data_IF_662183059410
#
_entry.id   IF_662183059410
#
_cell.length_a   1.000
_cell.length_b   1.000
_cell.length_c   1.000
_cell.angle_alpha   90.00
_cell.angle_beta   90.00
_cell.angle_gamma   90.00
#
_symmetry.space_group_name_H-M   'P 1'
#
loop_
_entity.id
_entity.type
_entity.pdbx_description
1 polymer ?
#
# COMPACT_ATOMS: atom_id res chain seq x y z
N UNK A 1 -16.47 7.36 29.25
CA UNK A 1 -15.79 6.04 28.81
C UNK A 1 -16.59 5.94 28.07
N UNK A 2 -15.97 5.40 27.34
CA UNK A 2 -16.90 5.12 25.25
C UNK A 2 -16.27 3.23 25.11
N UNK A 3 -17.48 2.78 24.15
CA UNK A 3 -16.53 1.41 23.75
C UNK A 3 -16.31 1.83 22.43
N UNK A 4 -15.03 1.33 22.14
CA UNK A 4 -14.19 1.82 20.65
C UNK A 4 -13.56 0.49 19.88
N UNK A 5 -14.63 0.77 18.84
CA UNK A 5 -13.88 -0.31 17.68
C UNK A 5 -12.71 -0.07 16.85
N UNK A 6 -12.10 -0.96 16.58
CA UNK A 6 -10.93 -1.19 15.38
C UNK A 6 -10.64 -2.46 14.77
N UNK A 7 -10.66 -2.06 13.60
CA UNK A 7 -10.56 -2.70 12.73
C UNK A 7 -9.76 -2.20 11.58
N UNK A 8 -9.57 -3.61 11.06
CA UNK A 8 -7.79 -3.75 10.02
C UNK A 8 -8.28 -4.30 8.57
N UNK A 9 -8.65 -3.24 7.61
CA UNK A 9 -8.80 -4.17 6.17
C UNK A 9 -7.92 -3.69 4.42
N UNK A 10 -8.45 -4.76 3.88
CA UNK A 10 -8.05 -4.38 2.89
C UNK A 10 -6.49 -5.51 2.72
N UNK A 11 -5.16 -5.00 1.77
CA UNK A 11 -4.18 -5.91 2.02
C UNK A 11 -3.47 -5.54 3.10
N UNK A 12 -2.46 -6.22 3.61
CA UNK A 12 -1.99 -6.70 5.19
C UNK A 12 -0.64 -5.59 4.51
N UNK A 13 -0.12 -4.77 6.00
CA UNK A 13 0.98 -4.03 5.37
C UNK A 13 1.80 -4.34 6.60
N UNK A 14 3.50 -4.05 6.66
CA UNK A 14 3.82 -3.91 8.31
C UNK A 14 3.17 -2.77 8.71
N UNK A 15 3.12 -2.65 10.08
CA UNK A 15 2.90 -1.65 10.99
C UNK A 15 1.25 -1.69 11.03
N UNK A 16 0.70 -2.55 10.67
CA UNK A 16 -0.82 -2.63 11.34
C UNK A 16 -1.06 -2.77 12.80
N UNK A 17 0.00 -3.19 13.30
CA UNK A 17 -0.07 -3.84 14.35
C UNK A 17 0.11 -3.18 15.30
N UNK A 18 0.78 -1.71 14.83
CA UNK A 18 1.62 -0.62 15.77
C UNK A 18 0.78 0.39 16.19
N UNK A 19 -0.04 0.48 14.71
CA UNK A 19 -1.54 1.52 14.97
C UNK A 19 -2.28 0.79 16.21
N UNK A 20 -2.90 -0.65 16.17
CA UNK A 20 -3.62 -1.71 17.27
C UNK A 20 -3.26 -1.28 18.59
N UNK A 21 -1.92 -1.32 18.73
CA UNK A 21 -0.94 -1.12 19.60
C UNK A 21 -1.19 0.57 20.60
N UNK A 22 -1.33 1.22 19.31
CA UNK A 22 -1.04 2.87 20.03
C UNK A 22 -2.40 2.96 20.19
N UNK A 23 -3.30 2.48 19.75
CA UNK A 23 -4.98 3.07 19.84
C UNK A 23 -4.94 2.32 21.47
N UNK A 24 -4.77 0.77 21.51
CA UNK A 24 -4.98 0.53 23.06
C UNK A 24 -4.50 0.99 24.06
N UNK A 25 -3.17 1.22 23.70
CA UNK A 25 -2.02 1.90 24.51
C UNK A 25 -2.51 3.71 25.74
N UNK A 26 -3.34 4.02 24.56
CA UNK A 26 -3.39 5.42 24.64
C UNK A 26 -5.14 5.43 25.13
N UNK A 27 -6.17 4.47 24.57
CA UNK A 27 -7.38 4.53 25.15
C UNK A 27 -7.63 3.63 26.35
N UNK A 28 -6.55 2.46 26.59
CA UNK A 28 -7.28 1.76 27.58
C UNK A 28 -6.76 2.23 28.91
N UNK A 29 -5.49 2.90 29.25
CA UNK A 29 -4.94 3.26 30.55
C UNK A 29 -5.12 4.81 30.96
N UNK A 30 -5.03 5.56 29.75
CA UNK A 30 -4.78 6.84 29.66
C UNK A 30 -6.51 7.45 29.68
N UNK A 31 -7.33 6.85 28.77
CA UNK A 31 -8.87 7.87 28.69
C UNK A 31 -9.99 6.74 29.10
N UNK A 32 -9.66 5.80 29.97
CA UNK A 32 -10.52 4.80 30.27
C UNK A 32 -11.48 4.27 29.07
N UNK A 33 -10.93 4.38 28.04
CA UNK A 33 -11.68 3.57 27.07
C UNK A 33 -11.84 2.12 27.21
N UNK A 34 -12.89 1.40 26.59
CA UNK A 34 -12.77 -0.05 26.20
C UNK A 34 -12.50 -0.07 24.63
N UNK A 35 -11.38 -1.24 24.63
CA UNK A 35 -10.99 -0.82 23.31
C UNK A 35 -11.65 -2.62 22.66
N UNK A 36 -12.21 -2.44 21.48
CA UNK A 36 -12.90 -3.90 20.65
C UNK A 36 -12.02 -3.71 19.68
N UNK A 37 -11.43 -5.16 19.43
CA UNK A 37 -10.77 -5.67 17.73
C UNK A 37 -11.73 -6.30 16.80
N UNK A 38 -12.16 -5.86 15.60
CA UNK A 38 -12.92 -6.74 14.81
C UNK A 38 -11.91 -7.82 14.00
N UNK A 39 -12.60 -9.25 14.26
CA UNK A 39 -11.72 -9.69 13.19
C UNK A 39 -12.25 -9.62 11.81
N UNK A 40 -11.32 -9.79 10.53
CA UNK A 40 -11.26 -10.11 9.47
C UNK A 40 -12.18 -8.46 8.39
N UNK A 41 -11.55 -7.11 9.17
CA UNK A 41 -12.21 -5.92 9.01
C UNK A 41 -13.54 -6.08 8.70
N UNK A 42 -14.31 -5.34 8.07
CA UNK A 42 -15.75 -5.02 7.85
C UNK A 42 -16.47 -6.30 7.69
N UNK A 43 -16.19 -7.87 8.02
CA UNK A 43 -16.94 -8.89 7.48
C UNK A 43 -16.56 -9.60 8.84
N UNK A 44 -15.70 -9.17 9.97
CA UNK A 44 -16.12 -9.19 11.77
C UNK A 44 -17.28 -8.41 12.08
N UNK A 45 -16.98 -7.17 11.62
CA UNK A 45 -18.43 -6.22 12.62
C UNK A 45 -19.38 -6.33 11.80
N UNK A 46 -19.90 -7.00 10.28
CA UNK A 46 -21.28 -7.84 10.24
C UNK A 46 -21.39 -8.93 10.94
N UNK A 47 -20.54 -9.82 11.36
CA UNK A 47 -20.30 -11.40 12.13
C UNK A 47 -20.98 -10.82 13.43
N UNK A 48 -20.68 -9.76 13.81
CA UNK A 48 -20.40 -9.32 15.43
C UNK A 48 -19.17 -9.91 15.90
N UNK A 49 -18.34 -10.85 15.17
CA UNK A 49 -16.86 -11.12 15.83
C UNK A 49 -15.81 -10.10 16.35
N UNK A 50 -15.75 -9.51 17.31
CA UNK A 50 -14.57 -8.84 18.41
C UNK A 50 -14.48 -9.15 19.34
N UNK A 51 -13.23 -8.75 19.45
CA UNK A 51 -12.43 -8.95 21.51
C UNK A 51 -12.61 -8.25 21.63
N UNK A 52 -12.19 -8.04 23.32
CA UNK A 52 -11.61 -6.71 23.97
C UNK A 52 -10.22 -7.03 23.71
N UNK A 53 -9.56 -5.68 24.31
CA UNK A 53 -8.02 -5.65 23.71
C UNK A 53 -7.50 -4.60 24.77
N UNK A 54 -6.61 -5.41 25.29
CA UNK A 54 -5.60 -5.01 26.64
C UNK A 54 -4.55 -4.30 26.10
N UNK A 55 -3.49 -3.33 26.91
CA UNK A 55 -2.28 -3.81 27.15
C UNK A 55 -1.65 -4.36 27.43
N UNK A 56 -1.90 -5.61 27.90
CA UNK A 56 -0.96 -7.11 27.89
C UNK A 56 -1.58 -7.98 26.70
N UNK A 57 -2.65 -8.03 25.97
CA UNK A 57 -3.19 -8.44 24.64
C UNK A 57 -2.22 -8.21 23.30
N UNK A 58 -1.84 -7.12 23.72
CA UNK A 58 -1.16 -6.13 22.60
C UNK A 58 0.24 -5.97 22.72
N UNK A 59 0.74 -6.70 23.87
CA UNK A 59 2.35 -6.59 24.39
C UNK A 59 2.95 -7.45 23.20
N UNK A 60 4.48 -6.69 22.72
CA UNK A 60 5.08 -7.55 22.10
C UNK A 60 4.79 -7.52 19.99
N UNK A 61 3.45 -6.85 19.67
CA UNK A 61 3.24 -6.65 18.66
C UNK A 61 3.71 -5.59 17.78
N UNK A 62 4.58 -4.97 18.34
CA UNK A 62 5.27 -3.63 17.82
C UNK A 62 6.00 -4.03 16.53
N UNK A 63 6.62 -4.81 16.67
CA UNK A 63 7.84 -5.44 15.15
C UNK A 63 7.19 -6.16 14.37
N UNK A 64 5.74 -7.39 14.95
CA UNK A 64 4.96 -8.32 13.94
C UNK A 64 4.62 -7.54 12.61
N UNK A 65 4.94 -8.01 11.43
CA UNK A 65 4.13 -7.87 10.44
C UNK A 65 2.50 -8.58 10.29
N UNK A 66 1.81 -8.16 9.38
CA UNK A 66 0.43 -8.53 9.44
C UNK A 66 -0.29 -7.87 10.26
N UNK A 67 -1.26 -8.46 10.89
CA UNK A 67 -2.58 -7.95 11.59
C UNK A 67 -2.72 -8.63 12.44
N UNK A 68 -2.80 -8.52 13.91
CA UNK A 68 -3.51 -9.69 15.21
C UNK A 68 -5.17 -9.94 14.81
N UNK A 69 -5.09 -8.97 14.00
CA UNK A 69 -6.94 -9.25 13.89
C UNK A 69 -7.96 -9.58 12.45
N UNK A 70 -6.47 -10.10 11.77
CA UNK A 70 -7.34 -10.61 10.41
C UNK A 70 -7.50 -9.37 9.65
N UNK A 71 -7.69 -9.55 8.28
CA UNK A 71 -8.39 -8.85 7.37
C UNK A 71 -8.84 -9.74 6.52
N UNK A 72 -9.72 -8.37 5.91
CA UNK A 72 -10.95 -8.86 4.33
C UNK A 72 -10.89 -7.98 3.10
N UNK A 73 -11.55 -8.35 2.25
CA UNK A 73 -11.98 -7.47 1.12
C UNK A 73 -13.63 -7.91 0.76
N UNK A 74 -14.11 -7.60 1.81
CA UNK A 74 -15.33 -7.37 2.20
C UNK A 74 -15.93 -5.69 2.32
N UNK A 75 -17.01 -5.85 1.25
CA UNK A 75 -17.56 -4.59 1.00
C UNK A 75 -18.60 -4.35 1.14
N UNK A 76 -19.13 -4.13 2.91
CA UNK A 76 -20.92 -3.75 3.38
C UNK A 76 -21.82 -3.43 2.39
N UNK A 77 -21.05 -2.08 1.18
CA UNK A 77 -22.43 -1.40 0.84
C UNK A 77 -21.86 -2.04 -0.69
N UNK A 78 -21.60 -3.33 -0.96
CA UNK A 78 -22.25 -4.05 -2.41
C UNK A 78 -23.58 -4.30 -2.78
N UNK A 79 -24.18 -4.47 -1.52
CA UNK A 79 -25.63 -5.15 -1.17
C UNK A 79 -26.35 -3.85 -0.70
N UNK A 80 -27.66 -4.10 -1.33
CA UNK A 80 -28.89 -2.69 -1.04
C UNK A 80 -28.97 -3.12 0.61
N UNK A 81 -29.37 -2.38 1.41
CA UNK A 81 -29.37 -1.98 3.01
C UNK A 81 -27.74 -2.51 3.59
N UNK A 82 -27.20 -2.79 2.97
CA UNK A 82 -26.08 -3.26 3.76
C UNK A 82 -25.36 -1.76 4.77
N UNK A 83 -25.47 -0.58 4.15
CA UNK A 83 -24.79 0.40 5.58
C UNK A 83 -25.74 0.59 7.01
N UNK A 84 -26.98 -0.10 6.36
CA UNK A 84 -28.20 0.13 7.83
C UNK A 84 -28.33 -1.32 8.70
N UNK A 85 -27.43 -2.17 7.76
CA UNK A 85 -26.78 -4.02 8.46
C UNK A 85 -24.98 -3.45 9.50
N UNK A 86 -24.94 -2.61 8.41
CA UNK A 86 -23.36 -2.06 9.42
C UNK A 86 -23.35 -1.43 10.84
N UNK A 87 -24.28 -0.39 10.69
CA UNK A 87 -24.76 -0.10 11.61
C UNK A 87 -25.28 -0.16 12.69
N UNK A 88 -26.28 -1.16 12.71
CA UNK A 88 -26.79 -2.08 13.70
C UNK A 88 -26.13 -2.88 14.09
N UNK A 89 -25.37 -3.55 13.34
CA UNK A 89 -24.39 -4.53 13.72
C UNK A 89 -23.06 -3.68 15.03
N UNK A 90 -22.67 -2.29 14.46
CA UNK A 90 -21.89 -1.67 15.85
C UNK A 90 -22.94 -1.06 16.63
N UNK A 91 -23.95 -1.18 16.92
CA UNK A 91 -24.71 -1.10 17.91
C UNK A 91 -24.66 -1.95 18.50
N UNK A 92 -25.48 -2.68 17.81
CA UNK A 92 -25.44 -4.38 18.71
C UNK A 92 -24.38 -4.72 19.93
N UNK A 93 -23.61 -4.12 19.34
CA UNK A 93 -21.48 -4.54 19.61
C UNK A 93 -21.69 -3.79 20.51
N UNK A 94 -22.54 -2.56 20.92
CA UNK A 94 -22.20 -1.17 21.94
C UNK A 94 -21.16 -0.60 21.70
N UNK A 95 -20.98 -0.67 20.46
CA UNK A 95 -19.79 0.45 19.67
C UNK A 95 -20.19 2.32 19.47
N UNK A 96 -19.24 2.90 20.17
CA UNK A 96 -19.54 3.87 19.87
C UNK A 96 -19.14 4.87 18.88
N UNK A 97 -17.81 4.80 18.72
CA UNK A 97 -16.70 5.00 17.47
C UNK A 97 -16.03 3.84 17.19
N UNK A 98 -15.18 3.85 15.95
CA UNK A 98 -14.81 3.17 15.18
C UNK A 98 -13.23 4.00 14.86
N UNK A 99 -12.51 2.94 14.70
CA UNK A 99 -11.08 3.32 14.23
C UNK A 99 -11.17 2.24 12.80
N UNK A 100 -11.40 2.96 11.20
CA UNK A 100 -11.12 2.18 10.58
C UNK A 100 -9.92 2.12 9.76
N UNK A 101 -8.54 1.42 9.88
CA UNK A 101 -7.10 1.08 9.46
C UNK A 101 -7.28 0.31 8.48
N UNK A 102 -7.15 1.22 7.28
CA UNK A 102 -6.71 0.42 5.60
C UNK A 102 -6.71 1.60 4.44
N UNK A 103 -7.11 0.91 3.18
CA UNK A 103 -6.54 1.63 2.38
C UNK A 103 -7.74 2.31 1.62
N UNK A 104 -7.75 2.44 0.08
CA UNK A 104 -8.71 3.06 -0.12
C UNK A 104 -10.54 2.64 -0.15
N UNK A 105 -10.08 1.41 -0.53
CA UNK A 105 -11.28 0.27 -0.22
C UNK A 105 -12.00 0.28 1.25
N UNK A 106 -11.62 0.48 2.20
CA UNK A 106 -11.80 0.09 3.51
C UNK A 106 -12.30 1.55 3.93
N UNK A 107 -11.38 2.78 3.75
CA UNK A 107 -11.84 4.26 4.02
C UNK A 107 -12.80 4.65 3.26
N UNK A 108 -13.12 4.13 1.88
CA UNK A 108 -14.43 4.15 1.61
C UNK A 108 -15.44 3.51 1.70
N UNK A 109 -15.53 2.80 2.89
CA UNK A 109 -16.66 2.01 3.38
C UNK A 109 -16.67 2.82 4.51
N UNK A 110 -15.55 3.29 5.39
CA UNK A 110 -15.82 3.99 6.10
C UNK A 110 -16.42 5.49 6.06
N UNK A 111 -16.20 6.06 5.11
CA UNK A 111 -16.32 7.19 4.65
C UNK A 111 -18.17 6.81 4.81
N UNK A 112 -18.33 6.08 3.78
CA UNK A 112 -20.27 5.91 3.61
C UNK A 112 -20.44 5.56 4.53
N UNK A 113 -20.47 5.17 5.88
CA UNK A 113 -20.46 4.63 7.25
C UNK A 113 -20.46 6.22 8.08
N UNK A 114 -20.05 7.39 8.08
CA UNK A 114 -19.70 8.55 8.30
C UNK A 114 -20.69 9.22 7.75
N UNK A 115 -21.12 8.97 6.80
CA UNK A 115 -22.61 9.45 6.06
C UNK A 115 -23.30 9.18 6.67
N UNK A 116 -24.05 7.83 7.00
CA UNK A 116 -25.14 7.46 7.53
C UNK A 116 -25.14 8.01 8.86
N UNK A 117 -24.22 9.09 9.69
CA UNK A 117 -23.92 9.31 10.95
C UNK A 117 -23.39 8.29 11.88
N UNK A 118 -22.42 7.42 12.05
CA UNK A 118 -22.36 6.67 12.70
C UNK A 118 -20.84 7.19 12.56
N UNK A 119 -19.83 7.45 14.11
CA UNK A 119 -18.70 7.77 14.26
C UNK A 119 -17.51 7.44 13.70
N UNK A 120 -16.90 7.56 13.09
CA UNK A 120 -15.70 6.72 12.64
C UNK A 120 -14.54 7.78 11.87
N UNK A 121 -12.94 7.09 12.29
CA UNK A 121 -11.84 7.97 12.37
C UNK A 121 -11.15 6.95 11.86
N UNK A 122 -10.35 7.38 10.23
CA UNK A 122 -9.81 6.29 9.27
C UNK A 122 -8.29 6.66 9.91
N UNK A 123 -7.35 5.44 9.55
CA UNK A 123 -6.19 5.75 9.44
C UNK A 123 -5.75 5.43 7.99
N UNK A 124 -4.67 6.25 7.04
CA UNK A 124 -4.32 5.35 6.18
C UNK A 124 -3.11 4.42 6.57
N UNK A 125 -3.61 3.28 5.41
CA UNK A 125 -2.74 2.18 5.82
C UNK A 125 -2.72 1.64 4.48
N UNK A 126 -1.71 1.17 3.41
CA UNK A 126 -1.44 1.23 1.87
C UNK A 126 0.64 1.03 2.24
N UNK A 127 0.38 0.03 0.91
CA UNK A 127 1.83 -0.19 0.44
C UNK A 127 1.99 1.16 -0.75
N UNK A 128 1.21 1.32 -1.14
CA UNK A 128 1.26 1.72 -2.64
C UNK A 128 1.22 3.04 -2.89
N UNK A 129 1.17 4.06 -1.62
CA UNK A 129 1.65 5.10 -1.07
C UNK A 129 0.26 6.42 -1.76
N UNK A 130 -0.76 5.70 -1.93
CA UNK A 130 -1.64 6.16 -3.61
C UNK A 130 -2.81 6.57 -2.75
N UNK A 131 -3.56 6.84 -1.21
CA UNK A 131 -4.23 7.85 -0.62
C UNK A 131 -3.84 9.26 -0.66
N UNK A 132 -5.19 9.53 -1.29
CA UNK A 132 -4.70 11.44 -1.23
C UNK A 132 -4.70 11.84 -0.27
N UNK A 133 -4.94 13.17 0.57
CA UNK A 133 -4.39 13.76 1.93
C UNK A 133 -3.49 13.91 2.37
N UNK A 134 -2.75 12.62 2.37
CA UNK A 134 -1.37 12.28 2.88
C UNK A 134 -0.09 12.39 2.52
N UNK A 135 0.73 12.76 2.98
CA UNK A 135 2.11 12.60 2.47
C UNK A 135 2.53 11.10 2.30
N UNK A 136 2.67 10.40 3.24
CA UNK A 136 2.96 8.88 3.21
C UNK A 136 2.15 8.15 4.14
N UNK A 137 1.90 6.95 3.59
CA UNK A 137 0.83 5.98 4.29
C UNK A 137 1.91 5.00 5.17
N UNK A 138 1.85 4.83 6.06
CA UNK A 138 2.65 3.21 6.74
C UNK A 138 2.42 1.92 6.11
N UNK A 139 3.83 1.44 5.80
CA UNK A 139 4.08 0.06 4.58
C UNK A 139 4.43 0.68 3.84
N UNK A 140 4.24 1.75 3.40
CA UNK A 140 4.99 1.64 2.20
C UNK A 140 6.44 1.98 2.22
N UNK A 141 7.05 2.73 3.42
CA UNK A 141 8.62 2.90 3.77
C UNK A 141 9.37 0.85 3.56
N UNK A 142 8.94 0.50 4.67
CA UNK A 142 8.89 -1.14 4.40
C UNK A 142 9.25 -1.91 3.17
N UNK A 143 8.08 -1.69 2.16
CA UNK A 143 7.78 -2.58 0.73
C UNK A 143 8.96 -1.69 0.06
N UNK A 144 9.44 -0.79 0.10
CA UNK A 144 10.80 -0.17 -0.21
C UNK A 144 12.09 -0.42 -0.37
N UNK A 145 12.16 -0.74 1.21
CA UNK A 145 13.00 -1.38 1.63
C UNK A 145 13.10 -2.57 0.98
N UNK A 146 12.13 -3.59 1.47
CA UNK A 146 12.45 -5.14 0.70
C UNK A 146 12.57 -4.93 -0.76
N UNK A 147 12.04 -3.75 -1.63
CA UNK A 147 12.57 -4.19 -2.89
C UNK A 147 13.68 -3.64 -3.27
N UNK A 148 14.27 -2.76 -2.45
CA UNK A 148 15.51 -2.32 -2.66
C UNK A 148 16.53 -3.09 -1.81
N UNK A 149 16.57 -4.03 -0.92
CA UNK A 149 17.59 -4.68 -0.58
C UNK A 149 16.69 -6.32 -1.55
N UNK A 150 16.22 -6.44 -2.61
CA UNK A 150 16.29 -6.98 -3.67
C UNK A 150 17.04 -7.00 -4.71
N UNK A 151 17.10 -5.61 -5.05
CA UNK A 151 17.77 -5.20 -5.97
C UNK A 151 18.60 -5.28 -6.11
N UNK A 152 19.55 -4.78 -4.81
CA UNK A 152 20.68 -4.58 -4.52
C UNK A 152 21.61 -6.37 -4.60
N UNK A 153 20.57 -6.92 -4.27
CA UNK A 153 20.99 -8.60 -4.44
C UNK A 153 21.33 -8.79 -6.03
N UNK A 154 20.27 -8.55 -6.83
CA UNK A 154 20.29 -8.65 -7.94
C UNK A 154 21.15 -7.86 -8.97
N UNK A 155 22.04 -6.83 -8.30
CA UNK A 155 23.08 -5.88 -8.60
C UNK A 155 24.46 -7.13 -8.65
N UNK A 156 24.36 -7.65 -8.19
CA UNK A 156 26.14 -8.46 -8.22
C UNK A 156 25.61 -9.85 -9.14
N UNK A 157 24.86 -10.69 -9.12
CA UNK A 157 24.45 -11.03 -9.93
C UNK A 157 24.38 -11.24 -11.52
N UNK A 158 23.69 -9.75 -11.74
CA UNK A 158 23.60 -9.06 -12.80
C UNK A 158 24.93 -8.69 -13.82
N UNK A 159 26.05 -8.31 -12.51
CA UNK A 159 27.11 -8.09 -12.97
C UNK A 159 28.10 -9.18 -13.33
N UNK A 160 27.97 -10.18 -12.79
CA UNK A 160 28.68 -11.84 -12.87
C UNK A 160 28.61 -12.16 -14.10
N UNK A 161 27.68 -12.26 -14.71
CA UNK A 161 26.36 -12.50 -15.89
C UNK A 161 26.53 -11.78 -16.99
N UNK A 162 26.74 -10.64 -16.83
CA UNK A 162 26.61 -9.61 -18.16
C UNK A 162 25.08 -9.75 -18.38
N UNK A 163 24.10 -9.49 -17.39
CA UNK A 163 22.60 -9.66 -17.60
C UNK A 163 22.10 -8.41 -17.35
N UNK A 164 20.67 -8.39 -18.18
CA UNK A 164 20.13 -7.33 -17.48
C UNK A 164 18.75 -8.00 -16.73
N UNK A 165 18.83 -7.45 -15.76
CA UNK A 165 17.56 -7.54 -14.60
C UNK A 165 16.18 -6.69 -14.58
N UNK A 166 15.14 -7.82 -15.06
CA UNK A 166 14.23 -7.00 -14.86
C UNK A 166 13.52 -7.16 -13.45
N UNK A 167 13.03 -5.72 -13.30
CA UNK A 167 12.24 -6.04 -11.16
C UNK A 167 11.36 -5.51 -11.42
N UNK A 168 9.92 -6.80 -11.52
CA UNK A 168 8.43 -6.70 -11.18
C UNK A 168 8.45 -6.26 -9.83
N UNK A 169 7.11 -5.28 -9.34
CA UNK A 169 7.00 -4.32 -8.25
C UNK A 169 5.77 -4.13 -8.24
N UNK A 170 4.89 -4.38 -6.84
CA UNK A 170 3.56 -3.89 -6.49
C UNK A 170 3.21 -2.59 -6.87
N UNK A 171 2.30 -1.82 -6.54
CA UNK A 171 2.17 -0.28 -6.64
C UNK A 171 0.72 -0.27 -7.59
N UNK A 172 0.12 -1.38 -8.24
CA UNK A 172 -1.29 -0.71 -8.71
C UNK A 172 -1.23 0.22 -9.87
N UNK A 173 -2.23 1.39 -9.64
CA UNK A 173 -2.43 2.09 -10.76
C UNK A 173 -1.07 3.26 -10.14
N UNK A 174 -0.14 3.58 -9.35
CA UNK A 174 0.65 3.95 -8.55
C UNK A 174 2.18 3.85 -9.20
N UNK A 175 3.28 4.21 -8.83
CA UNK A 175 4.72 4.34 -9.48
C UNK A 175 5.33 4.22 -7.85
N UNK A 176 4.85 4.79 -7.00
CA UNK A 176 5.63 5.09 -5.79
C UNK A 176 6.93 4.03 -5.17
N UNK A 177 6.19 2.82 -5.55
CA UNK A 177 6.88 1.73 -4.93
C UNK A 177 8.83 1.86 -6.30
N UNK A 178 8.22 1.73 -7.30
CA UNK A 178 8.78 1.53 -8.49
C UNK A 178 10.05 2.61 -8.25
N UNK A 179 9.71 3.77 -8.33
CA UNK A 179 10.09 5.31 -8.32
C UNK A 179 11.11 4.77 -7.32
N UNK A 180 11.08 4.86 -5.77
CA UNK A 180 11.58 5.26 -4.54
C UNK A 180 12.39 3.78 -4.71
N UNK A 181 11.80 2.35 -5.01
CA UNK A 181 13.02 1.23 -4.71
C UNK A 181 14.18 1.12 -6.03
N UNK A 182 13.56 2.17 -6.93
CA UNK A 182 14.56 2.20 -8.53
C UNK A 182 15.55 3.32 -8.19
N UNK A 183 15.10 4.50 -7.37
CA UNK A 183 15.97 5.00 -7.25
C UNK A 183 17.13 4.94 -6.25
N UNK A 184 16.69 3.97 -5.15
CA UNK A 184 17.40 4.05 -4.12
C UNK A 184 18.50 2.58 -4.75
N UNK A 185 17.64 1.47 -5.54
CA UNK A 185 18.94 0.57 -6.21
C UNK A 185 19.69 0.77 -6.98
N UNK A 186 19.51 2.02 -7.65
CA UNK A 186 20.27 2.44 -8.70
C UNK A 186 19.98 1.43 -10.01
N UNK A 187 18.84 1.48 -10.61
CA UNK A 187 18.30 1.17 -11.30
C UNK A 187 18.61 2.34 -12.81
N UNK A 188 18.67 1.16 -13.60
CA UNK A 188 18.74 2.13 -15.23
C UNK A 188 18.02 2.63 -15.87
N UNK A 189 16.40 1.86 -15.38
CA UNK A 189 15.17 2.40 -16.14
C UNK A 189 14.28 2.00 -15.09
N UNK A 190 13.10 3.04 -14.72
CA UNK A 190 12.22 3.07 -13.79
C UNK A 190 11.00 3.22 -14.87
N UNK A 191 9.69 1.97 -15.04
CA UNK A 191 8.65 1.87 -15.50
C UNK A 191 7.33 2.20 -14.55
N UNK A 192 6.77 3.00 -14.70
CA UNK A 192 5.70 3.37 -14.06
C UNK A 192 4.52 3.61 -14.73
N UNK A 193 3.59 3.39 -14.25
CA UNK A 193 1.78 3.28 -14.56
C UNK A 193 1.76 5.06 -15.53
N UNK A 194 1.97 6.02 -14.13
CA UNK A 194 2.17 7.52 -14.33
C UNK A 194 2.58 7.73 -16.07
N UNK A 195 3.68 7.37 -16.40
CA UNK A 195 3.98 7.57 -17.90
C UNK A 195 4.29 6.18 -18.49
N UNK A 196 3.28 6.04 -19.42
CA UNK A 196 3.53 5.50 -20.58
C UNK A 196 4.58 4.89 -21.46
N UNK A 197 5.52 4.04 -21.85
CA UNK A 197 7.29 3.55 -21.76
C UNK A 197 6.96 3.14 -23.42
N UNK A 198 8.16 3.80 -24.17
CA UNK A 198 8.20 3.01 -25.31
C UNK A 198 9.48 1.96 -25.09
N UNK A 199 9.36 0.84 -25.51
CA UNK A 199 10.31 -0.45 -25.17
C UNK A 199 11.79 0.14 -26.12
N UNK A 200 11.52 0.94 -27.28
CA UNK A 200 12.75 0.94 -27.71
C UNK A 200 13.54 1.61 -27.40
N UNK A 201 12.97 2.72 -26.30
CA UNK A 201 14.11 3.88 -25.42
C UNK A 201 14.62 3.00 -24.06
N UNK A 202 13.89 1.94 -23.84
CA UNK A 202 14.41 1.07 -22.69
C UNK A 202 15.76 0.22 -23.37
N UNK A 203 15.49 -0.35 -24.48
CA UNK A 203 16.61 -1.07 -25.45
C UNK A 203 17.90 -0.37 -26.12
N UNK A 204 17.29 0.88 -26.12
CA UNK A 204 18.45 2.04 -26.26
C UNK A 204 19.63 2.76 -25.16
N UNK A 205 18.93 2.22 -23.96
CA UNK A 205 19.22 2.98 -23.52
C UNK A 205 20.02 2.04 -22.42
N UNK A 206 19.67 0.67 -22.75
CA UNK A 206 20.28 -0.76 -22.43
C UNK A 206 21.88 -0.69 -23.45
N UNK A 207 21.53 -0.54 -24.59
CA UNK A 207 22.17 -0.63 -25.67
C UNK A 207 23.48 0.52 -25.21
N UNK A 208 23.02 1.50 -24.96
CA UNK A 208 23.80 2.75 -24.70
C UNK A 208 24.94 2.51 -23.84
N UNK A 209 24.34 1.82 -22.76
CA UNK A 209 24.98 1.42 -21.43
C UNK A 209 26.25 0.54 -22.12
N UNK A 210 26.31 -0.48 -22.48
CA UNK A 210 26.92 -1.68 -22.94
C UNK A 210 28.25 -1.12 -23.74
N UNK A 211 27.60 -0.33 -24.69
CA UNK A 211 28.55 0.37 -25.30
C UNK A 211 29.74 1.67 -24.47
N UNK A 212 29.62 2.07 -23.13
CA UNK A 212 30.30 2.42 -22.33
C UNK A 212 30.88 1.48 -21.20
N UNK A 213 31.05 0.54 -21.73
CA UNK A 213 31.34 -0.81 -20.77
C UNK A 213 30.74 -1.20 -19.62
N UNK A 214 29.61 -0.88 -19.39
CA UNK A 214 28.69 -1.36 -18.89
C UNK A 214 27.68 -2.37 -19.04
N UNK A 215 28.28 -3.93 -18.81
CA UNK A 215 27.89 -4.66 -19.62
C UNK A 215 26.40 -5.51 -18.78
N UNK A 216 25.69 -4.89 -17.37
CA UNK A 216 24.52 -5.38 -17.17
C UNK A 216 23.47 -4.10 -16.90
N UNK A 217 22.34 -4.32 -16.69
CA UNK A 217 21.55 -3.20 -16.03
C UNK A 217 20.04 -3.78 -15.69
N UNK A 218 19.87 -2.67 -14.48
CA UNK A 218 18.64 -2.99 -14.00
C UNK A 218 17.34 -2.41 -14.23
N UNK A 219 16.51 -3.25 -14.71
CA UNK A 219 14.88 -2.31 -14.88
C UNK A 219 14.15 -2.65 -14.21
N UNK A 220 13.77 -1.25 -13.26
CA UNK A 220 12.82 -1.40 -11.85
C UNK A 220 11.08 -1.24 -13.02
N UNK A 221 9.82 -2.28 -12.56
CA UNK A 221 9.05 -1.84 -13.59
C UNK A 221 7.61 -2.61 -12.45
N UNK A 222 6.92 -1.13 -12.09
CA UNK A 222 5.56 -1.08 -11.58
C UNK A 222 4.67 -2.17 -12.56
N UNK A 223 3.96 -3.34 -11.41
CA UNK A 223 3.01 -4.16 -11.75
C UNK A 223 1.85 -3.59 -13.27
N UNK A 224 1.34 -2.29 -12.77
CA UNK A 224 0.36 -1.72 -13.38
C UNK A 224 1.25 -0.47 -14.62
N UNK A 225 2.32 -0.48 -14.94
CA UNK A 225 2.83 0.27 -16.18
C UNK A 225 2.10 -0.26 -17.20
N UNK A 226 2.24 0.69 -18.03
CA UNK A 226 1.63 0.89 -19.39
C UNK A 226 2.34 1.23 -20.92
N UNK A 227 2.68 0.69 -21.68
CA UNK A 227 3.18 0.22 -23.20
C UNK A 227 2.44 2.17 -23.56
N UNK A 228 3.44 2.31 -24.37
CA UNK A 228 3.05 3.87 -25.38
C UNK A 228 2.55 3.00 -26.47
N UNK A 229 1.03 3.61 -26.89
CA UNK A 229 0.79 3.64 -28.02
C UNK A 229 1.70 3.13 -29.38
N UNK A 230 1.94 2.28 -30.30
CA UNK A 230 2.22 1.93 -31.60
C UNK A 230 3.95 1.87 -31.54
N UNK A 231 4.21 1.07 -29.98
CA UNK A 231 5.50 1.16 -29.96
C UNK A 231 6.21 -1.10 -30.50
N UNK A 232 4.67 -1.42 -30.99
CA UNK A 232 4.69 -2.71 -31.01
C UNK A 232 5.02 -3.35 -29.59
N UNK A 233 4.89 -3.14 -28.50
CA UNK A 233 5.03 -3.60 -27.52
C UNK A 233 3.72 -4.06 -27.13
N UNK A 234 3.01 -5.28 -27.11
CA UNK A 234 1.82 -5.07 -26.75
C UNK A 234 2.08 -6.29 -25.08
N UNK A 235 0.80 -5.79 -24.09
CA UNK A 235 0.85 -6.83 -22.73
C UNK A 235 0.10 -7.90 -23.45
N UNK A 236 0.26 -9.17 -22.91
CA UNK A 236 0.08 -10.45 -22.35
C UNK A 236 -1.58 -10.51 -22.46
N UNK A 237 -2.75 -10.27 -22.69
CA UNK A 237 -4.05 -10.29 -22.91
C UNK A 237 -4.29 -11.22 -21.38
N UNK A 238 -5.05 -10.62 -20.26
CA UNK A 238 -4.93 -11.43 -18.83
C UNK A 238 -6.09 -12.27 -19.27
N UNK A 239 -5.85 -13.34 -19.95
CA UNK A 239 -7.24 -14.91 -19.66
C UNK A 239 -7.63 -14.50 -18.63
N UNK A 240 -9.09 -14.43 -18.63
CA UNK A 240 -10.34 -14.35 -17.26
C UNK A 240 -10.02 -13.38 -16.42
N UNK A 241 -9.74 -12.31 -16.44
CA UNK A 241 -9.43 -11.30 -15.41
C UNK A 241 -10.40 -11.41 -14.45
N UNK A 242 -10.20 -11.66 -13.34
CA UNK A 242 -11.26 -11.99 -12.29
C UNK A 242 -10.46 -10.69 -11.24
N UNK A 243 -11.78 -9.93 -11.13
CA UNK A 243 -11.89 -8.38 -10.05
C UNK A 243 -12.43 -9.36 -8.77
N UNK A 244 -11.60 -8.70 -7.87
CA UNK A 244 -12.09 -8.42 -6.58
C UNK A 244 -13.61 -8.03 -6.24
N UNK A 245 -13.78 -8.29 -4.77
CA UNK A 245 -14.97 -7.64 -4.34
C UNK A 245 -15.02 -5.68 -4.11
N UNK A 246 -14.35 -5.11 -4.86
CA UNK A 246 -14.18 -3.99 -4.89
C UNK A 246 -14.10 -3.79 -6.66
N UNK A 247 -13.68 -4.47 -7.42
CA UNK A 247 -14.06 -4.43 -8.86
C UNK A 247 -12.71 -4.03 -9.58
N UNK A 248 -11.75 -4.50 -8.32
CA UNK A 248 -10.35 -4.31 -9.38
C UNK A 248 -9.53 -5.54 -10.07
N UNK A 249 -9.17 -5.51 -11.02
CA UNK A 249 -8.40 -6.18 -11.91
C UNK A 249 -7.12 -6.63 -11.36
N UNK A 250 -6.67 -7.94 -11.50
CA UNK A 250 -5.54 -8.75 -10.95
C UNK A 250 -4.22 -8.35 -12.30
N UNK A 251 -3.46 -7.43 -11.55
CA UNK A 251 -2.20 -7.07 -11.99
C UNK A 251 -0.83 -8.06 -12.20
N UNK A 252 -0.48 -7.74 -13.04
CA UNK A 252 1.10 -8.52 -12.98
C UNK A 252 1.84 -9.32 -14.39
N UNK A 253 2.64 -9.26 -14.32
CA UNK A 253 2.99 -10.24 -15.70
C UNK A 253 3.86 -9.54 -16.90
N UNK A 254 3.75 -8.13 -16.82
CA UNK A 254 4.35 -7.58 -17.17
C UNK A 254 5.95 -7.25 -17.00
N UNK A 255 6.65 -8.14 -16.31
CA UNK A 255 7.47 -8.97 -16.41
C UNK A 255 8.42 -9.24 -17.30
N UNK A 256 7.65 -10.38 -17.24
CA UNK A 256 7.60 -11.46 -18.17
C UNK A 256 8.08 -11.19 -19.87
N UNK A 257 6.22 -10.43 -19.95
CA UNK A 257 6.92 -9.61 -21.67
C UNK A 257 8.17 -8.69 -21.59
N UNK A 258 8.57 -8.02 -20.69
CA UNK A 258 9.99 -7.03 -20.77
C UNK A 258 10.95 -7.91 -20.81
N UNK A 259 10.84 -8.87 -20.13
CA UNK A 259 12.04 -9.98 -20.09
C UNK A 259 12.71 -10.80 -21.68
N UNK A 260 11.35 -11.02 -22.42
CA UNK A 260 11.78 -11.99 -23.69
C UNK A 260 11.39 -10.34 -25.00
N UNK A 261 11.04 -8.91 -24.84
CA UNK A 261 11.27 -8.31 -25.66
C UNK A 261 12.75 -7.70 -25.98
N UNK A 262 13.08 -7.34 -24.15
CA UNK A 262 14.71 -6.35 -24.14
C UNK A 262 15.60 -7.40 -24.67
N UNK A 263 15.39 -9.21 -24.18
CA UNK A 263 16.31 -10.23 -24.92
C UNK A 263 16.16 -9.85 -26.20
N UNK A 264 15.02 -10.34 -26.77
CA UNK A 264 14.89 -10.21 -28.20
C UNK A 264 15.23 -8.85 -29.38
N UNK A 265 15.07 -7.77 -28.67
CA UNK A 265 15.61 -6.10 -29.58
C UNK A 265 17.19 -6.08 -29.15
N UNK A 266 17.63 -6.48 -27.88
CA UNK A 266 19.19 -5.96 -27.79
C UNK A 266 20.22 -6.91 -27.87
N UNK A 267 19.80 -8.57 -27.58
CA UNK A 267 20.59 -9.59 -27.59
C UNK A 267 21.11 -9.95 -26.31
N UNK A 268 20.89 -8.89 -25.21
CA UNK A 268 21.57 -9.29 -24.29
C UNK A 268 20.54 -10.09 -23.63
N UNK A 269 21.46 -11.22 -22.69
CA UNK A 269 20.80 -12.12 -21.81
C UNK A 269 19.80 -11.14 -20.72
N UNK A 270 18.39 -11.41 -20.85
CA UNK A 270 17.67 -10.85 -19.71
C UNK A 270 16.98 -12.33 -18.83
N UNK A 271 16.60 -11.04 -17.34
CA UNK A 271 16.14 -12.04 -16.52
C UNK A 271 15.59 -11.52 -15.79
N UNK A 272 13.64 -12.01 -15.27
CA UNK A 272 13.31 -11.56 -14.64
C UNK A 272 13.07 -12.00 -12.69
N UNK A 273 12.65 -10.84 -12.08
CA UNK A 273 12.69 -11.24 -10.70
C UNK A 273 10.91 -10.36 -10.63
N UNK A 274 10.00 -11.39 -10.15
CA UNK A 274 8.55 -10.77 -9.73
C UNK A 274 8.49 -11.01 -8.08
N UNK A 275 8.32 -9.45 -7.17
CA UNK A 275 8.41 -9.80 -6.20
C UNK A 275 7.69 -10.29 -5.46
N UNK A 276 6.17 -9.18 -6.12
CA UNK A 276 4.85 -9.92 -5.70
C UNK A 276 4.65 -9.17 -4.24
N UNK A 277 4.01 -10.36 -3.33
CA UNK A 277 3.67 -10.81 -2.01
C UNK A 277 4.61 -10.57 -0.76
N UNK A 278 5.63 -10.60 -1.17
CA UNK A 278 7.29 -10.44 -0.27
C UNK A 278 6.91 -8.77 0.14
N UNK A 279 6.79 -8.18 -0.31
CA UNK A 279 6.46 -6.63 -0.22
C UNK A 279 5.72 -6.43 0.59
N UNK A 280 4.27 -6.87 0.74
CA UNK A 280 4.10 -6.82 1.73
C UNK A 280 3.68 -7.41 3.63
N UNK A 281 5.15 -8.37 3.16
CA UNK A 281 5.58 -9.20 4.27
C UNK A 281 6.13 -8.59 5.05
N UNK A 282 6.74 -9.15 6.61
CA UNK A 282 8.26 -8.74 7.27
C UNK A 282 7.90 -7.69 8.09
N UNK A 283 8.83 -7.71 9.04
CA UNK A 283 8.92 -6.54 10.26
C UNK A 283 8.89 -5.14 9.64
N UNK A 284 8.17 -4.56 10.48
CA UNK A 284 8.23 -2.97 10.10
C UNK A 284 9.43 -2.45 10.28
N UNK A 285 9.50 -1.54 9.20
CA UNK A 285 10.88 -0.47 9.22
C UNK A 285 10.61 0.37 10.55
N UNK A 286 11.91 1.01 11.28
CA UNK A 286 11.50 2.54 12.55
C UNK A 286 10.43 3.34 11.82
N UNK A 287 10.72 3.29 10.63
CA UNK A 287 9.44 4.57 10.12
C UNK A 287 8.82 4.37 9.94
N UNK A 288 8.38 3.51 9.42
CA UNK A 288 6.60 2.62 9.55
C UNK A 288 5.98 2.22 10.78
N UNK A 289 7.05 1.92 11.96
CA UNK A 289 6.22 1.52 13.44
C UNK A 289 6.09 2.98 14.19
N UNK A 290 6.93 4.11 13.58
CA UNK A 290 7.06 5.36 14.19
C UNK A 290 5.56 5.96 13.52
N UNK A 291 5.80 6.04 12.26
CA UNK A 291 4.30 6.77 11.58
C UNK A 291 3.13 6.17 11.73
N UNK A 292 3.25 4.57 12.09
CA UNK A 292 1.82 4.04 12.28
C UNK A 292 1.06 4.37 13.89
N UNK A 293 2.44 4.34 15.03
CA UNK A 293 2.47 4.75 16.03
C UNK A 293 1.26 6.45 16.34
N UNK A 294 2.15 6.75 15.77
CA UNK A 294 1.58 8.13 15.68
C UNK A 294 0.44 8.50 15.59
N UNK A 295 -0.15 7.56 14.18
CA UNK A 295 -1.44 7.55 13.40
C UNK A 295 -2.21 6.99 14.57
N UNK A 296 -2.03 5.82 15.07
CA UNK A 296 -3.29 5.37 16.18
C UNK A 296 -3.53 6.56 17.16
N UNK A 297 -2.26 6.96 17.93
CA UNK A 297 -2.22 7.93 18.97
C UNK A 297 -3.41 8.97 18.35
N UNK A 298 -3.14 9.35 17.02
CA UNK A 298 -3.64 10.86 16.70
C UNK A 298 -5.17 10.27 16.35
N UNK A 299 -5.59 9.25 15.72
CA UNK A 299 -6.68 8.98 15.46
C UNK A 299 -7.79 8.40 17.11
N UNK A 300 -7.08 7.87 18.17
CA UNK A 300 -7.90 7.57 19.42
C UNK A 300 -8.20 9.07 19.85
N UNK A 301 -6.72 9.71 19.82
CA UNK A 301 -6.90 11.13 20.41
C UNK A 301 -8.59 12.20 19.67
N UNK A 302 -8.22 11.99 18.41
CA UNK A 302 -9.71 12.32 17.56
C UNK A 302 -10.82 11.68 18.22
N UNK A 303 -11.51 10.62 18.33
CA UNK A 303 -12.66 9.66 18.94
C UNK A 303 -12.61 10.22 20.47
N UNK A 304 -11.55 10.54 21.01
CA UNK A 304 -11.54 11.08 22.60
C UNK A 304 -12.46 12.58 22.61
N UNK A 305 -11.87 13.22 21.62
CA UNK A 305 -12.52 14.54 21.95
C UNK A 305 -13.76 14.36 21.00
N UNK A 306 -14.55 13.65 21.18
CA UNK A 306 -15.90 13.17 19.93
C UNK A 306 -16.04 13.80 18.41
N UNK A 307 -14.38 13.74 17.57
CA UNK A 307 -14.44 14.02 16.49
C UNK A 307 -14.94 12.79 15.45
N UNK A 308 -15.04 12.60 14.73
CA UNK A 308 -15.02 11.94 12.85
C UNK A 308 -15.62 11.94 11.80
N UNK A 309 -15.74 11.15 11.11
CA UNK A 309 -15.93 11.46 9.63
C UNK A 309 -14.43 12.05 9.30
N UNK A 310 -13.65 11.72 9.30
CA UNK A 310 -11.61 11.93 9.25
C UNK A 310 -11.25 11.18 9.11
N UNK A 311 -9.61 11.35 8.30
CA UNK A 311 -8.48 10.36 8.69
C UNK A 311 -7.32 11.15 9.09
N UNK A 312 -6.65 10.47 10.18
CA UNK A 312 -4.89 10.81 10.70
C UNK A 312 -4.48 10.96 9.04
N UNK A 313 -3.73 11.97 9.06
CA UNK A 313 -3.17 12.15 7.78
C UNK A 313 -1.69 12.89 8.14
N UNK A 314 -0.51 12.63 7.31
CA UNK A 314 1.21 13.40 7.66
C UNK A 314 0.89 13.87 6.58
N UNK A 315 1.33 15.46 6.82
CA UNK A 315 1.44 16.66 6.16
C UNK A 315 3.17 16.94 7.22
N UNK A 316 4.16 16.95 6.13
CA UNK A 316 5.34 17.72 6.30
C UNK A 316 5.75 16.13 7.76
N UNK A 317 5.72 17.22 8.86
CA UNK A 317 6.44 16.65 10.26
C UNK A 317 5.13 16.32 10.78
N UNK A 318 3.99 16.61 10.62
CA UNK A 318 2.64 16.55 11.44
C UNK A 318 1.64 16.04 11.19
N UNK A 319 1.15 15.16 12.19
CA UNK A 319 -0.30 14.20 12.04
C UNK A 319 -1.10 15.48 11.88
N UNK A 320 -2.25 15.55 10.91
CA UNK A 320 -3.42 16.18 10.53
C UNK A 320 -4.75 15.73 10.89
N UNK A 321 -5.81 16.16 10.89
CA UNK A 321 -7.32 15.56 10.60
C UNK A 321 -7.65 15.85 9.64
N UNK A 322 -7.89 15.08 8.50
CA UNK A 322 -9.09 15.51 7.15
C UNK A 322 -9.44 14.76 6.66
N UNK A 323 -11.08 15.56 6.04
CA UNK A 323 -12.16 14.36 5.52
C UNK A 323 -11.84 13.38 5.14
N UNK A 324 -12.63 12.28 5.23
CA UNK A 324 -12.38 11.44 4.77
C UNK A 324 -12.73 10.93 3.25
N UNK A 325 -13.91 12.16 3.12
CA UNK A 325 -14.34 11.90 1.12
C UNK A 325 -12.99 13.11 0.40
N UNK A 326 -12.40 13.55 1.35
CA UNK A 326 -10.76 14.15 0.45
C UNK A 326 -9.73 12.73 0.23
N UNK A 327 -9.60 11.66 1.49
CA UNK A 327 -8.88 11.00 0.88
C UNK A 327 -9.05 9.76 0.46
N UNK A 328 -10.50 9.84 0.12
CA UNK A 328 -11.01 8.58 -1.16
C UNK A 328 -11.33 8.96 -2.55
N UNK A 329 -11.13 10.67 -2.43
CA UNK A 329 -11.62 11.58 -3.82
C UNK A 329 -11.03 11.00 -4.93
N UNK A 330 -9.76 11.14 -5.00
CA UNK A 330 -8.94 10.69 -5.31
C UNK A 330 -7.34 10.06 -5.50
N UNK A 331 -7.06 9.01 -6.66
CA UNK A 331 -5.62 8.19 -6.51
C UNK A 331 -4.42 9.48 -6.20
N UNK A 332 -3.94 9.41 -5.30
CA UNK A 332 -2.68 9.95 -5.15
C UNK A 332 -1.53 9.04 -5.77
N UNK A 333 -1.40 10.19 -7.69
CA UNK A 333 -0.30 9.38 -8.20
C UNK A 333 0.78 10.15 -7.87
N UNK A 334 2.35 9.89 -8.34
CA UNK A 334 3.01 9.84 -8.70
C UNK A 334 3.55 11.20 -8.92
N UNK A 335 4.59 12.35 -8.56
CA UNK A 335 4.45 13.83 -8.93
C UNK A 335 5.65 13.49 -10.41
N UNK A 336 5.02 14.64 -11.57
CA UNK A 336 6.03 14.36 -12.52
C UNK A 336 7.12 14.54 -12.39
N UNK A 337 7.64 15.87 -11.28
CA UNK A 337 8.78 16.54 -11.15
C UNK A 337 10.25 15.43 -10.55
N UNK A 338 9.32 14.25 -9.33
CA UNK A 338 10.19 13.63 -8.41
C UNK A 338 10.41 12.62 -9.96
N UNK A 339 9.59 11.81 -10.48
CA UNK A 339 9.96 10.88 -11.78
C UNK A 339 11.35 11.76 -12.70
N UNK A 340 10.95 12.88 -12.29
CA UNK A 340 11.97 13.55 -13.51
C UNK A 340 13.68 13.77 -13.20
N UNK A 341 13.08 13.67 -11.47
CA UNK A 341 14.92 13.67 -10.62
C UNK A 341 15.31 11.64 -10.86
N UNK A 342 14.37 10.82 -11.08
CA UNK A 342 14.75 9.29 -11.21
C UNK A 342 15.29 9.44 -12.61
N UNK A 343 15.14 10.03 -13.80
CA UNK A 343 15.38 10.24 -15.08
C UNK A 343 16.74 10.71 -15.32
N UNK A 344 17.49 11.74 -14.64
CA UNK A 344 18.50 12.22 -14.67
C UNK A 344 19.94 11.11 -14.21
N UNK A 345 19.46 9.66 -13.83
CA UNK A 345 20.52 8.72 -13.14
C UNK A 345 20.28 7.68 -14.47
N UNK A 346 19.54 7.72 -15.13
CA UNK A 346 18.58 6.50 -16.49
C UNK A 346 20.03 6.83 -17.75
N UNK A 347 20.21 4.99 -17.63
CA UNK A 347 20.99 4.87 -19.03
C UNK A 347 22.28 5.22 -18.48
#
# INVERSE_FOLDING_TARGET
>A
MARIGILTGGGDCPGLNAVIRAVVRKGVPVYGHEIMGFQYGWAGVLEGDAAGLTPDTTAGILPRGGTILGTSRTNPYREDGGGERLVKALESCGIDALVAVGGEDTLGVANRLAQDGFRVMGVPKTIDNDLAATDFTFGFNTAVQICTDAIDRLHTTAESHDRVMVVEVMGREAGWIALYSGLAGGADAILVPERPFDIEEVCDRIRRRGKRGRTFSIVVVSEGAVPAEGTGFELPEAEGAQTDAFGHVRLGGIGVALEREIESRTGYETRMTILGHVQRGGTPTAYDRVLATRFGVAAIDAVHEGDGGKMVALRGTEIVRVPLSEAVADLKRLDPALYATGEVFFG
#
